data_IF_152518656948
#
_entry.id   IF_152518656948
#
_cell.length_a   1.000
_cell.length_b   1.000
_cell.length_c   1.000
_cell.angle_alpha   90.00
_cell.angle_beta   90.00
_cell.angle_gamma   90.00
#
_symmetry.space_group_name_H-M   'P 1'
#
loop_
_entity.id
_entity.type
_entity.pdbx_description
1 polymer ?
#
# COMPACT_ATOMS: atom_id res chain seq x y z
N UNK A 1 25.87 -10.03 15.65
CA UNK A 1 26.08 -9.50 16.22
C UNK A 1 24.61 -9.01 17.52
N UNK A 2 24.13 -10.44 17.71
CA UNK A 2 22.64 -10.30 18.85
C UNK A 2 22.97 -10.62 19.90
N UNK A 3 23.85 -11.57 20.22
CA UNK A 3 23.48 -13.08 21.44
C UNK A 3 24.11 -12.32 22.57
N UNK A 4 24.85 -11.20 22.79
CA UNK A 4 25.26 -9.98 24.10
C UNK A 4 24.83 -9.62 24.61
N UNK A 5 23.21 -8.94 24.16
CA UNK A 5 22.39 -7.97 24.54
C UNK A 5 20.99 -8.80 25.39
N UNK A 6 20.82 -10.54 25.14
CA UNK A 6 19.68 -10.52 25.19
C UNK A 6 18.40 -9.70 24.78
N UNK A 7 18.56 -9.19 23.33
CA UNK A 7 17.18 -8.90 22.83
C UNK A 7 16.43 -9.95 22.59
N UNK A 8 15.02 -9.55 22.91
CA UNK A 8 13.98 -10.58 22.45
C UNK A 8 14.19 -10.53 20.70
N UNK A 9 13.11 -11.49 20.31
CA UNK A 9 12.87 -11.91 18.70
C UNK A 9 12.61 -10.84 18.22
N UNK A 10 11.71 -9.98 18.61
CA UNK A 10 11.28 -8.87 18.06
C UNK A 10 12.16 -7.65 17.78
N UNK A 11 12.63 -7.23 19.02
CA UNK A 11 13.85 -6.70 18.78
C UNK A 11 14.83 -6.33 17.68
N UNK A 12 15.55 -7.87 17.02
CA UNK A 12 15.92 -8.30 16.52
C UNK A 12 15.81 -8.00 15.36
N UNK A 13 14.29 -8.63 14.72
CA UNK A 13 13.82 -8.04 13.89
C UNK A 13 13.46 -6.46 13.50
N UNK A 14 12.95 -5.68 14.26
CA UNK A 14 13.18 -4.65 14.53
C UNK A 14 14.42 -3.68 13.83
N UNK A 15 15.71 -4.14 14.97
CA UNK A 15 16.92 -3.82 14.59
C UNK A 15 17.63 -3.99 13.37
N UNK A 16 16.88 -5.34 12.68
CA UNK A 16 17.86 -5.93 11.37
C UNK A 16 16.97 -4.97 10.31
N UNK A 17 15.04 -4.42 10.27
CA UNK A 17 14.52 -3.74 9.41
C UNK A 17 15.19 -2.62 9.63
N UNK A 18 15.54 -1.87 10.96
CA UNK A 18 16.23 -0.67 10.55
C UNK A 18 18.18 -0.65 10.82
N UNK A 19 18.84 -1.64 10.59
CA UNK A 19 20.21 -2.06 10.18
C UNK A 19 20.40 -0.32 8.89
N UNK A 20 22.20 -0.29 10.11
CA UNK A 20 22.60 1.03 8.75
C UNK A 20 23.45 0.33 7.40
N UNK A 21 22.61 -0.31 6.76
CA UNK A 21 23.31 -0.91 5.64
C UNK A 21 22.31 -0.38 4.42
N UNK A 22 23.06 -0.27 3.00
CA UNK A 22 22.93 0.49 2.20
C UNK A 22 21.61 0.20 1.32
N UNK A 23 20.78 -1.00 1.86
CA UNK A 23 19.39 -1.59 1.37
C UNK A 23 18.50 -1.27 2.42
N UNK A 24 17.17 -1.26 1.86
CA UNK A 24 16.28 -0.88 2.88
C UNK A 24 15.74 -2.33 3.17
N UNK A 25 14.71 -2.26 4.01
CA UNK A 25 14.27 -3.40 4.82
C UNK A 25 12.99 -4.31 4.07
N UNK A 26 13.36 -5.82 4.16
CA UNK A 26 12.80 -6.53 3.31
C UNK A 26 10.98 -6.40 3.19
N UNK A 27 10.18 -6.06 2.34
CA UNK A 27 9.09 -6.03 2.77
C UNK A 27 8.29 -7.55 3.42
N UNK A 28 8.84 -8.26 3.49
CA UNK A 28 8.67 -9.38 3.71
C UNK A 28 8.72 -9.39 5.77
N UNK A 29 10.12 -8.74 6.04
CA UNK A 29 10.00 -8.12 7.53
C UNK A 29 9.64 -7.74 7.60
N UNK A 30 9.25 -6.01 7.17
CA UNK A 30 8.31 -5.33 7.52
C UNK A 30 6.61 -5.62 7.68
N UNK A 31 6.51 -6.80 7.05
CA UNK A 31 5.00 -7.06 7.28
C UNK A 31 5.03 -8.39 8.53
N UNK A 32 6.11 -9.03 8.43
CA UNK A 32 6.22 -10.16 10.02
C UNK A 32 5.96 -8.58 11.31
N UNK A 33 6.58 -7.55 11.34
CA UNK A 33 6.64 -6.92 12.26
C UNK A 33 5.19 -5.91 12.72
N UNK A 34 5.26 -5.46 11.19
CA UNK A 34 3.37 -5.02 11.22
C UNK A 34 2.29 -6.03 11.73
N UNK A 35 2.60 -7.13 11.53
CA UNK A 35 1.42 -7.96 12.27
C UNK A 35 1.44 -8.52 13.67
N UNK A 36 2.96 -8.57 14.41
CA UNK A 36 3.43 -8.36 15.70
C UNK A 36 2.72 -7.59 16.18
N UNK A 37 3.00 -6.06 15.97
CA UNK A 37 1.98 -4.99 16.24
C UNK A 37 0.73 -4.88 16.73
N UNK A 38 0.25 -6.41 16.28
CA UNK A 38 -1.41 -6.52 17.20
C UNK A 38 -1.35 -7.32 18.72
N UNK A 39 -0.05 -7.46 19.13
CA UNK A 39 0.50 -7.65 20.57
C UNK A 39 0.91 -6.75 21.14
N UNK A 40 0.11 -6.76 22.49
CA UNK A 40 0.36 -5.79 23.09
C UNK A 40 1.89 -5.27 23.49
N UNK A 41 2.20 -6.29 24.05
CA UNK A 41 3.76 -6.62 24.68
C UNK A 41 4.91 -6.45 23.59
N UNK A 42 4.65 -7.17 22.54
CA UNK A 42 5.48 -6.50 21.30
C UNK A 42 5.28 -5.53 20.92
N UNK A 43 4.48 -4.67 20.55
CA UNK A 43 4.26 -3.69 20.33
C UNK A 43 5.24 -2.67 21.06
N UNK A 44 4.82 -2.61 22.10
CA UNK A 44 5.84 -1.67 23.13
C UNK A 44 7.22 -1.86 22.88
N UNK A 45 7.77 -3.33 22.45
CA UNK A 45 8.96 -3.22 22.11
C UNK A 45 9.37 -2.60 20.36
N UNK A 46 8.78 -2.94 19.62
CA UNK A 46 8.41 -2.19 18.67
C UNK A 46 8.75 -0.79 18.20
N UNK A 47 7.75 0.11 18.92
CA UNK A 47 7.95 0.99 19.26
C UNK A 47 9.04 1.94 19.54
N UNK A 48 9.04 1.31 20.94
CA UNK A 48 10.34 1.77 22.01
C UNK A 48 12.04 1.61 20.57
N UNK A 49 12.19 0.72 20.32
CA UNK A 49 13.58 0.34 19.38
C UNK A 49 13.12 1.44 17.68
N UNK A 50 11.60 1.80 17.37
CA UNK A 50 11.64 2.74 16.66
C UNK A 50 12.12 4.20 16.86
N UNK A 51 11.22 4.26 18.01
CA UNK A 51 11.70 6.13 18.91
C UNK A 51 13.31 6.05 18.82
N UNK A 52 13.96 4.95 19.70
CA UNK A 52 15.49 5.03 19.71
C UNK A 52 16.21 5.25 18.19
N UNK A 53 15.47 4.76 17.01
CA UNK A 53 16.15 4.47 15.79
C UNK A 53 15.61 6.02 15.62
N UNK A 54 14.70 6.70 15.84
CA UNK A 54 14.02 8.00 15.05
C UNK A 54 15.10 9.06 15.82
N UNK A 55 15.87 8.70 16.86
CA UNK A 55 16.35 9.91 17.55
C UNK A 55 17.97 9.65 16.83
N UNK A 56 18.41 8.73 16.93
CA UNK A 56 20.19 8.75 16.16
C UNK A 56 20.06 9.94 15.01
N UNK A 57 21.67 10.49 14.78
CA UNK A 57 21.48 11.76 14.18
C UNK A 57 23.36 11.24 13.40
N UNK A 58 23.04 12.60 12.43
CA UNK A 58 24.68 12.78 11.66
C UNK A 58 24.23 11.09 10.68
N UNK A 59 25.49 10.75 10.76
CA UNK A 59 26.53 9.54 10.48
C UNK A 59 25.29 8.66 10.29
N UNK A 60 24.47 8.26 11.06
CA UNK A 60 23.38 7.46 11.27
C UNK A 60 21.95 7.20 10.80
N UNK A 61 22.15 8.47 9.46
CA UNK A 61 20.59 8.47 8.91
C UNK A 61 20.06 7.45 8.47
N UNK A 62 20.97 6.57 8.13
CA UNK A 62 20.29 5.37 7.52
C UNK A 62 19.35 4.63 8.83
N UNK A 63 19.70 4.40 9.83
CA UNK A 63 18.66 4.15 11.06
C UNK A 63 17.39 4.89 11.15
N UNK A 64 17.72 6.52 11.07
CA UNK A 64 16.42 7.45 10.91
C UNK A 64 15.54 7.05 9.53
N UNK A 65 16.01 6.74 8.79
CA UNK A 65 15.32 6.81 7.15
C UNK A 65 14.56 5.42 7.15
N UNK A 66 15.35 3.96 7.66
CA UNK A 66 14.12 2.99 7.66
C UNK A 66 13.13 3.06 8.54
N UNK A 67 13.60 3.67 9.75
CA UNK A 67 13.00 3.66 10.98
C UNK A 67 11.31 4.56 10.46
N UNK A 68 11.35 5.10 9.32
CA UNK A 68 10.57 5.91 8.98
C UNK A 68 9.65 5.12 7.90
N UNK A 69 10.33 4.74 7.24
CA UNK A 69 9.89 3.47 6.26
C UNK A 69 9.68 2.01 6.80
N UNK A 70 9.84 2.11 8.01
CA UNK A 70 9.07 0.45 8.88
C UNK A 70 7.74 1.37 9.83
N UNK A 71 7.98 2.45 10.25
CA UNK A 71 6.81 3.16 10.54
C UNK A 71 5.67 3.15 9.83
N UNK A 72 5.77 3.76 8.65
CA UNK A 72 4.85 4.71 7.57
C UNK A 72 4.19 2.88 7.26
N UNK A 73 5.17 1.63 7.14
CA UNK A 73 4.35 0.63 7.08
C UNK A 73 3.79 0.30 7.77
N UNK A 74 3.90 0.30 9.40
CA UNK A 74 2.76 -0.02 10.27
C UNK A 74 1.92 0.45 10.39
N UNK A 75 1.91 1.87 10.19
CA UNK A 75 0.54 2.90 9.86
C UNK A 75 -0.40 2.54 8.86
N UNK A 76 -0.19 1.54 7.88
CA UNK A 76 -0.31 1.48 6.98
C UNK A 76 -1.82 -0.23 6.89
N UNK A 77 -0.58 -0.90 7.65
CA UNK A 77 -0.85 -2.35 7.41
C UNK A 77 -0.54 -3.19 9.09
N UNK A 78 -0.43 -2.30 9.96
CA UNK A 78 -0.18 -2.95 11.88
C UNK A 78 -1.69 -2.11 12.44
N UNK A 79 -1.30 -2.70 13.68
CA UNK A 79 -2.39 -2.48 14.52
C UNK A 79 -3.02 -0.98 14.43
N UNK A 80 -3.90 -0.23 15.25
CA UNK A 80 -4.23 0.55 15.23
C UNK A 80 -3.70 1.44 16.33
N UNK A 81 -3.02 0.78 17.48
CA UNK A 81 -2.44 1.02 18.77
C UNK A 81 -0.99 2.31 17.60
N UNK A 82 -0.32 1.85 16.99
CA UNK A 82 0.66 2.24 15.89
C UNK A 82 0.02 3.95 15.80
N UNK A 83 -1.11 3.76 15.26
CA UNK A 83 -1.70 5.39 14.59
C UNK A 83 -2.03 5.74 15.67
N UNK A 84 -2.47 5.80 17.27
CA UNK A 84 -2.28 6.23 18.37
C UNK A 84 -1.72 6.78 18.79
N UNK A 85 -0.26 5.70 18.91
CA UNK A 85 1.01 6.40 19.65
C UNK A 85 1.55 6.96 18.46
N UNK A 86 1.67 7.33 17.37
CA UNK A 86 2.39 8.08 15.98
C UNK A 86 1.80 9.64 16.01
N UNK A 87 0.47 9.60 16.56
CA UNK A 87 -0.47 10.80 16.94
C UNK A 87 -0.35 11.49 17.97
N UNK A 88 0.02 10.77 18.97
CA UNK A 88 0.39 11.20 20.63
C UNK A 88 1.62 11.97 20.09
N UNK A 89 2.53 11.32 20.06
CA UNK A 89 3.88 11.75 19.15
C UNK A 89 4.75 12.22 18.19
N UNK A 90 3.75 12.73 17.36
CA UNK A 90 4.04 13.05 15.87
C UNK A 90 4.83 13.95 16.06
N UNK A 91 5.46 14.84 17.01
CA UNK A 91 6.71 15.87 17.33
C UNK A 91 7.68 15.06 16.88
N UNK A 92 8.03 14.13 17.44
CA UNK A 92 9.10 12.80 17.00
C UNK A 92 9.40 13.16 15.38
N UNK A 93 8.51 12.73 14.88
CA UNK A 93 8.46 12.70 13.36
C UNK A 93 8.36 13.89 12.54
N UNK A 94 7.66 15.02 13.01
CA UNK A 94 7.75 16.48 12.88
C UNK A 94 9.27 17.27 12.63
N UNK A 95 9.84 16.64 13.75
CA UNK A 95 11.07 17.51 13.71
C UNK A 95 12.12 16.28 12.69
N UNK A 96 12.35 15.81 12.66
CA UNK A 96 12.98 14.99 10.97
C UNK A 96 12.54 15.48 10.07
N UNK A 97 11.30 16.26 9.78
CA UNK A 97 11.13 17.43 8.30
C UNK A 97 12.38 18.07 8.13
N UNK A 98 13.73 18.95 9.65
CA UNK A 98 14.38 19.33 9.30
C UNK A 98 16.02 18.73 9.28
N UNK A 99 15.28 17.47 9.53
CA UNK A 99 17.00 16.46 9.46
C UNK A 99 18.01 17.21 8.30
N UNK A 100 19.78 16.85 8.54
CA UNK A 100 20.42 17.56 7.53
C UNK A 100 21.05 16.52 7.91
N UNK A 101 22.18 15.91 6.59
CA UNK A 101 22.81 15.04 6.26
C UNK A 101 23.69 15.13 5.29
N UNK A 102 24.71 15.76 4.66
CA UNK A 102 25.23 15.52 3.46
C UNK A 102 26.30 14.89 3.97
N UNK A 103 26.29 13.66 2.75
CA UNK A 103 27.68 12.90 2.79
C UNK A 103 28.87 13.12 2.27
N UNK A 104 30.34 13.41 2.37
CA UNK A 104 30.98 13.36 1.86
C UNK A 104 31.97 13.47 0.22
N UNK A 105 30.74 12.88 0.04
CA UNK A 105 30.48 13.60 -1.91
C UNK A 105 30.08 14.28 -2.53
N UNK A 106 28.98 15.46 -0.68
CA UNK A 106 28.29 16.42 -1.28
C UNK A 106 26.98 16.21 -1.53
N UNK A 107 26.82 14.45 -1.30
CA UNK A 107 25.16 14.28 -1.82
C UNK A 107 24.16 14.58 -0.21
N UNK A 108 23.12 15.36 -0.64
CA UNK A 108 21.99 15.53 0.46
C UNK A 108 21.08 14.62 0.82
N UNK A 109 21.56 13.26 1.45
CA UNK A 109 20.87 12.02 1.51
C UNK A 109 19.91 12.53 2.88
N UNK A 110 19.90 13.45 4.06
CA UNK A 110 18.98 14.21 4.57
C UNK A 110 17.68 14.58 3.94
N UNK A 111 17.92 14.86 2.67
CA UNK A 111 16.56 15.50 1.91
C UNK A 111 15.33 14.18 1.56
N UNK A 112 15.78 12.90 1.54
CA UNK A 112 14.70 11.54 1.97
C UNK A 112 14.59 11.13 2.93
N UNK A 113 15.01 11.56 4.17
CA UNK A 113 14.56 11.79 5.57
C UNK A 113 13.79 13.01 5.43
N UNK A 114 13.72 13.95 5.35
CA UNK A 114 12.91 15.29 5.59
C UNK A 114 11.54 14.78 4.78
N UNK A 115 11.89 14.41 3.49
CA UNK A 115 10.49 13.96 2.50
C UNK A 115 9.81 12.87 3.38
N UNK A 116 10.21 11.73 3.51
CA UNK A 116 9.59 10.89 4.15
C UNK A 116 9.06 11.69 5.65
N UNK A 117 9.83 12.45 5.99
CA UNK A 117 9.01 12.74 7.46
C UNK A 117 7.64 13.54 7.46
N UNK A 118 7.93 14.07 6.09
CA UNK A 118 6.47 14.95 5.53
C UNK A 118 5.50 15.08 5.49
N UNK A 119 5.47 13.46 4.34
CA UNK A 119 4.22 12.37 4.28
C UNK A 119 4.34 11.69 5.17
N UNK A 120 4.48 11.41 5.86
CA UNK A 120 3.98 10.80 7.44
C UNK A 120 3.36 11.84 7.98
N UNK A 121 3.90 12.99 8.45
CA UNK A 121 3.49 13.88 9.37
C UNK A 121 1.94 14.50 8.74
N UNK A 122 2.01 14.70 7.08
CA UNK A 122 0.65 14.66 6.57
C UNK A 122 -0.59 13.52 6.50
N UNK A 123 -0.09 12.55 6.64
CA UNK A 123 -0.68 11.65 6.46
C UNK A 123 -1.47 11.11 7.65
N UNK A 124 -0.73 11.53 9.24
CA UNK A 124 -1.29 11.62 10.25
C UNK A 124 -2.38 12.66 10.87
N UNK A 125 -1.78 13.61 10.10
CA UNK A 125 -2.78 14.95 10.08
C UNK A 125 -4.33 14.36 9.23
N UNK A 126 -4.11 13.57 8.25
CA UNK A 126 -5.57 13.59 7.51
C UNK A 126 -6.06 12.06 8.10
N UNK A 127 -7.09 12.09 9.20
CA UNK A 127 -7.62 10.56 9.78
C UNK A 127 -8.60 10.47 8.55
N UNK A 128 -9.14 10.62 7.60
CA UNK A 128 -9.96 10.21 6.69
C UNK A 128 -9.19 9.18 5.83
N UNK A 129 -8.52 10.12 5.25
CA UNK A 129 -7.25 9.38 4.09
C UNK A 129 -6.30 8.48 4.55
N UNK A 130 -6.26 8.42 6.10
CA UNK A 130 -5.39 7.47 6.47
C UNK A 130 -6.50 6.20 6.78
N UNK A 131 -7.57 6.24 7.23
CA UNK A 131 -8.15 5.61 7.29
C UNK A 131 -8.70 4.52 6.23
N UNK A 132 -8.83 5.36 5.40
CA UNK A 132 -9.27 5.12 3.85
C UNK A 132 -8.05 4.17 3.52
N UNK A 133 -6.80 4.37 3.19
CA UNK A 133 -5.57 4.27 2.75
C UNK A 133 -5.70 2.50 3.38
N UNK A 134 -5.83 2.40 5.07
CA UNK A 134 -5.56 1.29 5.87
C UNK A 134 -6.59 0.40 5.52
N UNK A 135 -7.73 0.76 5.08
CA UNK A 135 -8.87 -0.18 4.64
C UNK A 135 -8.55 -0.64 2.83
N UNK A 136 -8.24 0.02 2.51
CA UNK A 136 -7.82 -0.36 0.99
C UNK A 136 -7.12 -1.33 1.09
N UNK A 137 -5.95 -0.94 1.65
CA UNK A 137 -4.48 -2.20 1.95
C UNK A 137 -5.13 -3.29 2.38
N UNK A 138 -5.74 -3.59 3.40
CA UNK A 138 -6.50 -4.47 4.19
C UNK A 138 -7.15 -5.85 2.82
N UNK A 139 -8.03 -5.07 2.20
CA UNK A 139 -9.09 -5.01 1.43
C UNK A 139 -8.47 -6.19 0.36
N UNK A 140 -7.19 -5.02 -0.76
CA UNK A 140 -6.22 -5.47 -1.17
C UNK A 140 -5.30 -7.42 -0.39
N UNK A 141 -5.10 -7.33 0.50
CA UNK A 141 -4.61 -8.14 1.49
C UNK A 141 -5.55 -9.45 1.52
N UNK A 142 -6.81 -9.02 1.78
CA UNK A 142 -7.72 -9.97 1.69
C UNK A 142 -8.09 -10.84 0.35
N UNK A 143 -8.43 -9.86 -0.57
CA UNK A 143 -8.47 -11.13 -1.91
C UNK A 143 -7.39 -11.11 -2.48
N UNK A 144 -5.50 -10.85 -2.48
CA UNK A 144 -4.83 -11.44 -2.63
C UNK A 144 -4.75 -13.24 -1.79
N UNK A 145 -5.11 -12.92 -0.42
CA UNK A 145 -5.11 -14.43 0.10
C UNK A 145 -6.31 -15.24 0.10
N UNK A 146 -7.60 -14.56 -0.39
CA UNK A 146 -8.29 -15.54 -0.75
C UNK A 146 -7.60 -16.18 -2.01
N UNK A 147 -7.54 -15.48 -2.81
CA UNK A 147 -6.91 -16.07 -4.27
C UNK A 147 -5.76 -17.06 -4.27
N UNK A 148 -5.14 -17.24 -3.07
CA UNK A 148 -3.86 -18.32 -2.49
C UNK A 148 -4.85 -19.78 -2.06
N UNK A 149 -6.00 -19.49 -1.27
CA UNK A 149 -7.31 -20.14 -1.42
C UNK A 149 -7.87 -20.91 -2.59
N UNK A 150 -8.13 -20.23 -3.44
CA UNK A 150 -9.03 -20.45 -4.74
C UNK A 150 -8.04 -21.10 -5.34
N UNK A 151 -6.65 -20.88 -5.48
CA UNK A 151 -5.57 -21.35 -5.91
C UNK A 151 -5.17 -23.29 -4.86
N UNK A 152 -5.65 -23.53 -3.51
CA UNK A 152 -5.26 -24.25 -3.19
C UNK A 152 -6.47 -24.96 -3.28
N UNK A 153 -8.22 -24.88 -3.06
CA UNK A 153 -9.06 -25.58 -3.50
C UNK A 153 -8.84 -26.08 -4.66
N UNK A 154 -8.56 -25.28 -5.79
CA UNK A 154 -8.24 -25.87 -7.13
C UNK A 154 -7.62 -27.31 -7.66
N UNK A 155 -6.47 -26.76 -6.77
CA UNK A 155 -5.38 -28.25 -6.75
C UNK A 155 -5.53 -28.66 -5.76
N UNK A 156 -6.03 -28.82 -5.03
CA UNK A 156 -6.66 -30.20 -3.79
C UNK A 156 -7.78 -30.85 -4.53
N UNK A 157 -8.71 -30.32 -5.36
CA UNK A 157 -9.64 -31.03 -6.31
C UNK A 157 -8.79 -31.61 -7.86
N UNK A 158 -7.68 -31.48 -8.21
CA UNK A 158 -6.94 -31.83 -8.83
C UNK A 158 -6.14 -33.26 -8.69
N UNK A 159 -5.65 -33.05 -7.02
CA UNK A 159 -4.48 -33.95 -6.58
C UNK A 159 -5.57 -35.41 -6.27
N UNK A 160 -6.98 -35.37 -6.13
CA UNK A 160 -7.79 -36.70 -6.15
C UNK A 160 -7.47 -38.18 -6.89
N UNK A 161 -6.70 -38.29 -8.20
CA UNK A 161 -6.28 -38.82 -8.69
C UNK A 161 -5.57 -39.24 -9.62
N UNK A 162 -4.05 -39.91 -9.28
CA UNK A 162 -3.54 -40.57 -10.28
C UNK A 162 -2.36 -39.47 -9.80
N UNK A 163 -1.54 -40.06 -8.25
CA UNK A 163 0.26 -39.69 -8.62
C UNK A 163 0.95 -41.17 -8.53
N UNK A 164 0.79 -40.85 -9.86
CA UNK A 164 1.97 -42.32 -10.95
C UNK A 164 1.55 -41.35 -12.30
N UNK A 165 2.97 -40.91 -12.92
CA UNK A 165 3.85 -40.27 -14.25
C UNK A 165 4.20 -39.09 -14.01
N UNK A 166 5.64 -38.61 -14.33
CA UNK A 166 6.61 -37.52 -14.79
C UNK A 166 6.24 -36.70 -16.22
N UNK A 167 5.83 -35.55 -16.26
CA UNK A 167 5.62 -35.32 -17.34
C UNK A 167 5.59 -33.84 -17.40
N UNK A 168 6.84 -33.14 -17.74
CA UNK A 168 7.66 -31.79 -17.37
C UNK A 168 6.74 -31.03 -18.80
N UNK A 169 5.75 -31.05 -19.56
CA UNK A 169 5.88 -30.54 -21.10
C UNK A 169 3.99 -30.18 -21.46
N UNK A 170 3.59 -29.92 -20.04
CA UNK A 170 1.94 -28.97 -20.55
C UNK A 170 2.02 -27.52 -19.92
N UNK A 171 2.88 -26.92 -18.48
CA UNK A 171 2.62 -25.82 -18.33
C UNK A 171 2.57 -24.65 -19.00
N UNK A 172 3.16 -24.61 -20.12
CA UNK A 172 3.94 -23.43 -21.57
C UNK A 172 2.88 -23.31 -22.05
N UNK A 173 2.32 -24.73 -22.51
CA UNK A 173 1.28 -24.61 -23.22
C UNK A 173 -0.56 -23.70 -22.67
N UNK A 174 -0.59 -24.57 -21.44
CA UNK A 174 -1.78 -23.70 -20.71
C UNK A 174 -1.55 -23.08 -19.89
N UNK A 175 -0.24 -21.99 -19.46
CA UNK A 175 -0.01 -20.88 -19.28
C UNK A 175 -0.33 -20.04 -20.46
N UNK A 176 0.10 -20.43 -21.81
CA UNK A 176 0.25 -19.56 -22.71
C UNK A 176 -1.21 -19.39 -23.55
N UNK A 177 -2.47 -20.40 -22.88
CA UNK A 177 -3.72 -20.30 -22.83
C UNK A 177 -4.55 -19.36 -22.05
N UNK A 178 -4.09 -19.52 -21.29
CA UNK A 178 -4.47 -18.94 -19.81
C UNK A 178 -4.34 -17.16 -20.21
N UNK A 179 -2.91 -17.03 -20.53
CA UNK A 179 -2.27 -15.16 -21.18
C UNK A 179 -3.44 -14.57 -22.37
N UNK A 180 -3.98 -15.43 -23.29
CA UNK A 180 -4.69 -15.61 -23.92
C UNK A 180 -6.03 -15.10 -23.87
N UNK A 181 -6.65 -16.03 -23.21
CA UNK A 181 -7.94 -15.43 -22.96
C UNK A 181 -8.11 -14.38 -21.86
N UNK A 182 -7.21 -14.24 -20.86
CA UNK A 182 -7.12 -12.47 -20.29
C UNK A 182 -7.00 -11.51 -20.76
N UNK A 183 -5.86 -11.69 -21.92
CA UNK A 183 -6.22 -10.53 -22.76
C UNK A 183 -6.80 -10.26 -23.70
N UNK A 184 -7.72 -11.50 -24.13
CA UNK A 184 -9.17 -11.45 -24.79
C UNK A 184 -10.14 -10.95 -23.75
N UNK A 185 -10.60 -11.23 -22.89
CA UNK A 185 -11.46 -10.84 -21.59
C UNK A 185 -11.29 -9.06 -21.31
N UNK A 186 -9.65 -8.84 -21.02
CA UNK A 186 -9.57 -7.24 -20.93
C UNK A 186 -9.64 -6.54 -22.68
N UNK A 187 -9.49 -7.16 -23.52
CA UNK A 187 -9.95 -6.08 -24.55
C UNK A 187 -11.62 -5.91 -25.06
N UNK A 188 -12.29 -7.21 -24.40
CA UNK A 188 -13.75 -7.40 -24.80
C UNK A 188 -14.36 -5.98 -23.38
N UNK A 189 -14.05 -6.26 -22.04
CA UNK A 189 -13.62 -5.00 -21.46
C UNK A 189 -13.92 -3.53 -22.21
N UNK A 190 -12.48 -3.63 -22.57
CA UNK A 190 -12.40 -2.37 -22.71
C UNK A 190 -13.52 -1.62 -23.90
N UNK A 191 -13.48 -2.68 -24.72
CA UNK A 191 -14.70 -2.23 -25.76
C UNK A 191 -16.09 -1.68 -25.87
N UNK A 192 -16.57 -2.51 -24.28
CA UNK A 192 -17.70 -2.54 -23.45
C UNK A 192 -18.06 -1.03 -22.93
N UNK A 193 -16.46 -0.58 -22.37
CA UNK A 193 -16.69 0.36 -21.52
C UNK A 193 -16.76 1.83 -22.38
N UNK A 194 -15.66 1.73 -23.93
CA UNK A 194 -16.35 2.58 -24.79
C UNK A 194 -17.92 2.26 -25.37
N UNK A 195 -18.46 1.39 -26.02
CA UNK A 195 -19.86 1.62 -26.08
C UNK A 195 -20.79 2.19 -25.50
N UNK A 196 -20.51 2.18 -23.75
CA UNK A 196 -21.24 2.97 -22.73
C UNK A 196 -21.03 4.32 -22.54
N UNK A 197 -19.61 4.96 -23.01
CA UNK A 197 -19.27 6.12 -22.75
C UNK A 197 -20.37 6.79 -24.30
N UNK A 198 -20.09 6.27 -25.40
CA UNK A 198 -20.90 6.69 -26.89
C UNK A 198 -21.64 6.60 -26.72
N UNK A 199 -22.83 5.64 -26.02
CA UNK A 199 -24.44 5.68 -25.48
C UNK A 199 -24.42 6.91 -24.67
N UNK A 200 -23.73 7.15 -23.21
CA UNK A 200 -24.08 8.43 -22.61
C UNK A 200 -23.83 9.60 -23.18
N UNK A 201 -22.96 9.43 -23.72
CA UNK A 201 -22.85 11.11 -24.64
C UNK A 201 -24.05 11.11 -25.83
N UNK A 202 -24.82 10.38 -26.64
CA UNK A 202 -25.76 10.08 -27.34
C UNK A 202 -27.29 11.02 -26.80
N UNK A 203 -26.90 10.27 -25.15
CA UNK A 203 -28.40 10.29 -24.35
C UNK A 203 -28.03 11.65 -24.26
N UNK A 204 -26.98 12.56 -23.61
CA UNK A 204 -26.76 13.57 -23.34
C UNK A 204 -27.34 14.45 -24.39
N UNK A 205 -26.88 14.42 -25.49
CA UNK A 205 -27.21 15.18 -26.65
C UNK A 205 -28.46 15.37 -26.91
N UNK A 206 -29.56 14.62 -27.01
CA UNK A 206 -31.16 14.22 -27.40
C UNK A 206 -31.45 14.78 -25.86
N UNK A 207 -31.09 15.03 -24.79
CA UNK A 207 -31.92 15.52 -23.24
C UNK A 207 -31.12 17.13 -23.76
N UNK A 208 -30.38 17.39 -23.95
CA UNK A 208 -29.97 18.89 -24.49
C UNK A 208 -30.92 19.63 -25.64
N UNK A 209 -30.91 18.76 -27.18
CA UNK A 209 -31.95 18.79 -27.67
C UNK A 209 -33.44 18.86 -27.16
N UNK A 210 -33.95 18.15 -26.77
CA UNK A 210 -35.20 18.50 -25.88
C UNK A 210 -35.43 19.19 -25.01
N UNK A 211 -34.33 19.56 -24.27
CA UNK A 211 -34.81 21.16 -23.39
C UNK A 211 -34.48 22.57 -24.21
N UNK A 212 -34.07 22.52 -25.30
CA UNK A 212 -33.94 23.52 -25.87
C UNK A 212 -34.99 23.75 -27.03
N UNK A 213 -35.63 22.52 -27.45
CA UNK A 213 -37.11 22.77 -28.28
C UNK A 213 -37.88 22.80 -26.74
N UNK A 214 -37.73 22.74 -26.00
CA UNK A 214 -38.86 22.61 -25.05
C UNK A 214 -38.86 24.52 -24.61
N UNK A 215 -38.06 25.03 -24.16
CA UNK A 215 -37.30 26.14 -23.83
C UNK A 215 -38.13 26.91 -25.03
N UNK A 216 -37.80 27.09 -26.95
CA UNK A 216 -38.07 27.68 -27.61
C UNK A 216 -39.86 27.89 -27.66
N UNK A 217 -40.27 26.53 -27.58
CA UNK A 217 -41.92 26.35 -27.34
C UNK A 217 -42.57 27.31 -26.10
N UNK A 218 -41.68 26.83 -25.34
CA UNK A 218 -41.97 27.93 -24.12
C UNK A 218 -42.50 29.68 -24.10
N UNK A 219 -41.00 29.95 -25.10
CA UNK A 219 -40.82 30.99 -25.29
C UNK A 219 -41.67 31.73 -26.46
N UNK A 220 -42.01 30.75 -27.37
CA UNK A 220 -43.06 30.99 -28.56
C UNK A 220 -44.66 31.27 -27.86
N UNK A 221 -44.73 30.77 -26.91
CA UNK A 221 -46.09 30.39 -25.81
C UNK A 221 -46.52 31.98 -25.14
N UNK A 222 -45.12 32.68 -24.84
CA UNK A 222 -45.38 33.54 -23.62
C UNK A 222 -45.32 34.86 -24.80
N UNK A 223 -44.41 34.55 -26.00
CA UNK A 223 -44.85 36.08 -26.73
C UNK A 223 -46.16 35.69 -27.55
N UNK A 224 -47.35 34.59 -27.39
CA UNK A 224 -49.05 35.20 -27.47
C UNK A 224 -49.47 35.41 -26.32
N UNK A 225 -49.30 35.58 -25.81
CA UNK A 225 -50.20 36.11 -24.93
C UNK A 225 -50.12 37.24 -24.41
#
# INVERSE_FOLDING_TARGET
>A
KNIAKGFSDVQIKVREATSNDPWGPSGTLMNEIAQLTFNESDFIEIMDMIDKRLNDKGKNWRHVFKALLLLDYCLHVGSENVVLYARENIYVVKTLKEFQHIEENGKDVGANVRQKAKDITNLLQDDNRLKEERRQRQGMRDRMANVGDYLNETVRQYNGENAENGGRWDDENELKKALAESKRIAAEEERNRRQGDDDLEKALQLSQQEAAEKERKNREKLDKE
#
